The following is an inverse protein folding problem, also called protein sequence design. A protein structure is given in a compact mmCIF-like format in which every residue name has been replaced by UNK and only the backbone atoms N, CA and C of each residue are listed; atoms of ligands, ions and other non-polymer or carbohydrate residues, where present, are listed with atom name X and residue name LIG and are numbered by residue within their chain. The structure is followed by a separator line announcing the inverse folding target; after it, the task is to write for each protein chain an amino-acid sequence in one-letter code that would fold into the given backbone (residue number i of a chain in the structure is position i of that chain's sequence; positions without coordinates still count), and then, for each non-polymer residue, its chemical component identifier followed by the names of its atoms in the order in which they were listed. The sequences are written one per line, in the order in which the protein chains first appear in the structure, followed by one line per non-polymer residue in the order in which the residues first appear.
data_IF_219141428486
#
_entry.id   IF_219141428486
#
_cell.length_a   1.000
_cell.length_b   1.000
_cell.length_c   1.000
_cell.angle_alpha   90.00
_cell.angle_beta   90.00
_cell.angle_gamma   90.00
#
_symmetry.space_group_name_H-M   'P 1'
#
loop_
_entity.id
_entity.type
_entity.pdbx_description
1 polymer ?
#
# COMPACT_ATOMS: atom_id res chain seq x y z
N UNK A 1 -21.81 11.81 -3.84
CA UNK A 1 -20.40 11.80 -3.47
C UNK A 1 -19.36 11.64 -4.71
N UNK A 2 -18.79 11.77 -5.27
CA UNK A 2 -18.40 11.27 -6.36
C UNK A 2 -16.83 10.81 -5.77
N UNK A 3 -16.51 9.62 -6.65
CA UNK A 3 -14.84 8.93 -6.21
C UNK A 3 -13.88 9.82 -6.19
N UNK A 4 -13.18 9.75 -5.40
CA UNK A 4 -11.53 10.47 -5.78
C UNK A 4 -11.52 10.38 -6.96
N UNK A 5 -10.54 11.44 -7.15
CA UNK A 5 -9.46 11.14 -9.02
C UNK A 5 -8.73 10.40 -8.86
N UNK A 6 -8.65 10.00 -9.84
CA UNK A 6 -7.75 8.76 -10.34
C UNK A 6 -6.93 9.52 -11.28
N UNK A 7 -5.48 9.38 -10.86
CA UNK A 7 -4.60 9.36 -11.74
C UNK A 7 -4.16 8.22 -12.56
N UNK A 8 -4.24 7.99 -14.26
CA UNK A 8 -4.04 7.51 -14.98
C UNK A 8 -2.42 8.29 -15.44
N UNK A 9 -1.39 7.23 -14.92
CA UNK A 9 0.18 7.79 -15.21
C UNK A 9 0.38 7.09 -16.43
N UNK A 10 0.42 8.01 -17.45
CA UNK A 10 1.01 7.41 -18.81
C UNK A 10 2.77 6.81 -18.58
N UNK A 11 2.76 6.03 -17.81
CA UNK A 11 4.34 5.26 -18.16
C UNK A 11 4.17 4.11 -18.94
N UNK A 12 5.38 4.18 -19.85
CA UNK A 12 5.04 2.73 -20.83
C UNK A 12 5.97 2.03 -20.24
N UNK A 13 6.93 2.72 -19.56
CA UNK A 13 7.38 1.29 -18.76
C UNK A 13 7.13 0.41 -17.80
N UNK A 14 6.11 1.17 -17.42
CA UNK A 14 5.35 -0.10 -16.34
C UNK A 14 3.90 -0.92 -17.19
N UNK A 15 4.87 -1.82 -17.32
CA UNK A 15 3.62 -2.91 -17.55
C UNK A 15 2.74 -3.47 -16.35
N UNK A 16 2.90 -2.97 -15.00
CA UNK A 16 1.96 -2.72 -13.90
C UNK A 16 1.31 -1.09 -14.12
N UNK A 17 1.71 -0.82 -14.90
CA UNK A 17 0.17 0.36 -15.27
C UNK A 17 -0.81 0.57 -14.43
N UNK A 18 -1.03 1.12 -13.27
CA UNK A 18 -2.18 1.10 -12.33
C UNK A 18 -3.03 2.24 -12.33
N UNK A 19 -4.30 2.56 -11.66
CA UNK A 19 -4.42 3.44 -11.80
C UNK A 19 -4.92 4.28 -10.28
N UNK A 20 -3.61 5.31 -10.06
CA UNK A 20 -3.10 5.71 -8.68
C UNK A 20 -3.60 6.96 -8.73
N UNK A 21 -4.66 6.66 -7.32
CA UNK A 21 -5.39 7.82 -6.92
C UNK A 21 -4.27 9.32 -6.55
N UNK A 22 -4.68 10.34 -6.33
CA UNK A 22 -4.03 11.33 -6.26
C UNK A 22 -4.33 12.18 -5.01
N UNK A 23 -5.13 11.75 -3.87
CA UNK A 23 -5.86 11.98 -3.26
C UNK A 23 -4.96 11.79 -1.85
N UNK A 24 -4.10 10.65 -2.12
CA UNK A 24 -3.42 9.91 -1.06
C UNK A 24 -1.54 9.87 -0.97
N UNK A 25 -1.26 9.59 0.08
CA UNK A 25 0.21 9.64 -0.18
C UNK A 25 0.38 8.16 -0.01
N UNK A 26 1.94 8.06 -0.82
CA UNK A 26 2.46 6.49 -1.25
C UNK A 26 3.72 6.36 -0.39
N UNK A 27 4.11 5.18 0.25
CA UNK A 27 5.88 4.76 0.64
C UNK A 27 6.66 4.33 -0.52
N UNK A 28 7.27 3.95 0.12
CA UNK A 28 8.90 2.90 -1.18
C UNK A 28 8.39 1.79 -0.83
N UNK A 29 7.59 1.23 0.09
CA UNK A 29 7.12 0.05 0.41
C UNK A 29 6.39 -0.23 -0.20
N UNK A 30 5.37 0.76 -1.07
CA UNK A 30 4.25 0.60 -1.13
C UNK A 30 2.85 0.04 -1.05
N UNK A 31 2.85 0.86 0.58
CA UNK A 31 2.00 1.55 0.99
C UNK A 31 1.26 2.70 0.40
N UNK A 32 -0.03 2.87 0.67
CA UNK A 32 -0.79 4.24 0.28
C UNK A 32 -1.44 4.68 1.66
N UNK A 33 -1.17 5.90 1.90
CA UNK A 33 -2.04 6.53 3.40
C UNK A 33 -3.11 7.21 2.85
N UNK A 34 -4.54 7.38 3.00
CA UNK A 34 -5.41 8.21 2.90
C UNK A 34 -5.77 8.77 4.08
N UNK A 35 -5.66 9.90 4.34
CA UNK A 35 -5.67 10.92 5.37
C UNK A 35 -7.64 11.04 5.68
N UNK A 36 -7.96 10.00 6.71
CA UNK A 36 -10.04 9.83 6.94
C UNK A 36 -10.37 11.29 7.51
N UNK A 37 -9.21 11.88 8.39
CA UNK A 37 -9.74 13.19 9.41
C UNK A 37 -8.77 13.16 10.70
N UNK A 38 -8.63 14.38 11.45
CA UNK A 38 -7.88 14.47 12.61
C UNK A 38 -6.86 13.23 12.90
N UNK A 39 -6.10 13.39 12.01
CA UNK A 39 -5.45 12.35 12.59
C UNK A 39 -5.23 11.11 11.99
N UNK A 40 -6.29 10.61 11.36
CA UNK A 40 -6.82 8.80 11.22
C UNK A 40 -6.10 8.44 9.91
N UNK A 41 -5.33 7.95 9.51
CA UNK A 41 -5.57 7.48 8.44
C UNK A 41 -5.80 5.86 7.98
N UNK A 42 -5.96 5.51 6.86
CA UNK A 42 -5.95 4.20 6.70
C UNK A 42 -4.63 4.04 5.48
N UNK A 43 -4.86 2.65 5.78
CA UNK A 43 -3.71 2.39 5.04
C UNK A 43 -3.92 0.64 4.29
N UNK A 44 -3.32 0.78 2.62
CA UNK A 44 -3.71 -0.40 2.61
C UNK A 44 -2.17 -0.52 1.01
N UNK A 45 -2.05 -1.54 0.51
CA UNK A 45 -1.21 -1.65 -0.66
C UNK A 45 -1.39 -1.08 -1.88
N UNK A 46 -0.14 -0.52 -2.97
CA UNK A 46 -0.41 0.25 -3.87
C UNK A 46 -1.26 -1.71 -4.78
N UNK A 47 -1.63 -1.21 -6.07
CA UNK A 47 -1.79 -2.63 -6.77
C UNK A 47 -0.71 -3.25 -7.41
N UNK A 48 0.45 -2.43 -7.70
CA UNK A 48 1.80 -2.52 -7.91
C UNK A 48 1.78 -3.92 -7.25
N UNK A 49 2.03 -3.51 -5.54
CA UNK A 49 2.41 -4.15 -4.38
C UNK A 49 1.65 -5.50 -4.94
N UNK A 50 0.06 -5.41 -4.97
CA UNK A 50 -0.55 -6.24 -4.64
C UNK A 50 -0.51 -7.92 -6.07
N UNK A 51 -0.36 -7.11 -6.87
CA UNK A 51 -0.04 -7.86 -8.44
C UNK A 51 1.36 -8.94 -8.28
N UNK A 52 2.54 -8.19 -7.36
CA UNK A 52 3.45 -8.68 -6.90
C UNK A 52 3.41 -10.26 -5.68
N UNK A 53 2.43 -9.49 -5.27
CA UNK A 53 2.08 -10.48 -4.29
C UNK A 53 1.13 -11.63 -4.92
N UNK A 54 0.50 -11.35 -5.62
CA UNK A 54 -0.88 -12.55 -6.06
C UNK A 54 -1.77 -12.11 -4.77
N UNK A 55 -2.88 -13.21 -5.28
CA UNK A 55 -4.11 -13.60 -4.43
C UNK A 55 -3.80 -13.84 -2.76
N UNK A 56 -4.24 -13.58 -2.24
CA UNK A 56 -4.77 -13.30 -0.70
C UNK A 56 -4.70 -14.74 -0.41
N UNK A 57 -4.12 -15.31 0.34
CA UNK A 57 -4.35 -16.55 0.47
C UNK A 57 -4.78 -16.28 2.35
N UNK A 58 -3.49 -15.90 3.19
CA UNK A 58 -4.17 -16.10 4.55
C UNK A 58 -3.58 -14.54 5.12
N UNK A 59 -3.81 -13.84 6.45
CA UNK A 59 -3.28 -12.87 6.86
C UNK A 59 -3.43 -12.77 8.40
N UNK A 60 -2.91 -11.89 9.06
CA UNK A 60 -3.19 -12.07 10.28
C UNK A 60 -2.52 -11.18 10.68
N UNK A 61 -2.47 -10.27 12.00
CA UNK A 61 -1.96 -9.00 13.13
C UNK A 61 -1.54 -9.56 13.97
N UNK A 62 -0.13 -8.79 14.46
CA UNK A 62 0.44 -8.97 15.71
C UNK A 62 0.44 -7.51 17.09
N UNK A 63 -0.84 -6.63 16.16
CA UNK A 63 -0.92 -5.63 17.24
C UNK A 63 -2.70 -5.88 17.88
N UNK A 64 -2.88 -5.11 18.46
CA UNK A 64 -4.26 -5.29 18.91
C UNK A 64 -4.69 -3.55 18.80
N UNK A 65 -6.23 -3.15 19.06
CA UNK A 65 -6.60 -1.87 18.68
C UNK A 65 -6.27 -1.29 19.78
N UNK A 66 -5.70 0.20 20.02
CA UNK A 66 -4.97 0.69 20.66
C UNK A 66 -3.49 0.29 21.29
N UNK A 67 -2.90 -0.58 20.30
CA UNK A 67 -1.20 -0.67 20.50
C UNK A 67 -0.75 0.55 19.87
N UNK A 68 0.68 0.93 20.94
CA UNK A 68 1.36 2.12 20.15
C UNK A 68 2.00 1.39 18.97
N UNK A 69 2.33 2.18 17.92
CA UNK A 69 3.03 1.31 16.58
C UNK A 69 3.97 2.69 16.44
N UNK A 70 5.34 2.10 15.79
CA UNK A 70 6.02 2.75 15.10
C UNK A 70 7.08 2.92 13.71
N UNK A 71 7.18 3.70 13.19
CA UNK A 71 7.02 3.37 11.78
C UNK A 71 8.18 2.28 11.61
N UNK A 72 8.20 1.60 10.44
CA UNK A 72 9.06 0.49 10.78
C UNK A 72 8.68 -0.79 11.10
N UNK A 73 7.51 -0.70 12.35
CA UNK A 73 7.24 -1.73 12.82
C UNK A 73 6.13 -2.60 12.21
N UNK A 74 6.70 -3.78 12.73
CA UNK A 74 5.94 -5.14 11.89
C UNK A 74 4.40 -5.18 12.48
N UNK A 75 3.66 -5.33 12.10
CA UNK A 75 2.16 -5.40 12.25
C UNK A 75 1.02 -6.37 12.30
N UNK A 76 1.67 -6.79 11.43
CA UNK A 76 0.60 -8.02 10.70
C UNK A 76 1.66 -8.66 9.22
N UNK A 77 1.31 -9.79 8.89
CA UNK A 77 1.59 -10.45 7.99
C UNK A 77 0.46 -10.55 6.97
N UNK A 78 1.15 -10.97 5.20
CA UNK A 78 0.09 -11.00 4.55
C UNK A 78 0.67 -12.34 3.45
N UNK A 79 0.42 -13.61 3.52
CA UNK A 79 0.57 -14.95 2.66
C UNK A 79 -0.20 -14.21 1.67
N UNK A 80 0.53 -14.14 0.48
CA UNK A 80 -0.42 -14.64 -1.25
C UNK A 80 0.34 -15.27 -1.57
N UNK A 81 -0.11 -15.40 -2.73
CA UNK A 81 -0.27 -16.69 -3.99
C UNK A 81 1.61 -16.66 -4.21
N UNK A 82 1.71 -15.71 -4.55
CA UNK A 82 3.13 -15.75 -5.30
C UNK A 82 4.17 -15.48 -4.05
N UNK A 83 3.73 -14.99 -3.08
CA UNK A 83 4.83 -14.31 -2.13
C UNK A 83 4.03 -14.12 -0.47
N UNK A 84 5.43 -14.06 0.72
CA UNK A 84 4.83 -13.39 1.63
C UNK A 84 5.21 -12.23 2.38
N UNK A 85 4.71 -11.48 2.61
CA UNK A 85 5.62 -10.25 3.63
C UNK A 85 4.86 -9.71 5.05
N UNK A 86 5.35 -9.38 5.36
CA UNK A 86 5.36 -8.82 6.74
C UNK A 86 4.36 -7.05 6.12
N UNK A 87 3.44 -6.86 7.49
CA UNK A 87 3.09 -5.33 7.07
C UNK A 87 3.71 -4.44 7.96
N UNK A 88 4.26 -3.15 7.47
CA UNK A 88 5.01 -2.66 8.32
C UNK A 88 3.99 -1.03 8.32
N UNK A 89 4.34 -0.72 9.48
CA UNK A 89 3.51 0.37 9.77
C UNK A 89 4.44 1.75 9.31
N UNK A 90 3.36 2.23 7.97
CA UNK A 90 3.97 3.86 7.35
C UNK A 90 3.79 4.78 8.41
N UNK A 91 3.95 5.07 9.59
CA UNK A 91 3.86 6.42 10.23
C UNK A 91 3.80 5.75 12.05
N UNK A 92 4.00 6.68 12.20
CA UNK A 92 4.06 6.80 14.32
C UNK A 92 2.98 6.74 14.79
N UNK A 93 2.10 6.30 15.94
CA UNK A 93 0.99 6.53 16.74
C UNK A 93 0.45 5.21 16.89
N UNK A 94 -1.14 5.19 17.10
CA UNK A 94 -1.81 3.95 17.78
C UNK A 94 -2.38 2.99 16.74
N UNK A 95 -2.27 2.22 16.72
CA UNK A 95 -3.27 1.22 15.74
C UNK A 95 -4.94 1.30 16.43
N UNK A 96 -5.48 1.82 15.27
CA UNK A 96 -6.97 1.29 15.46
C UNK A 96 -7.71 0.33 15.07
N UNK A 97 -8.10 0.25 13.75
CA UNK A 97 -8.66 -1.14 13.15
C UNK A 97 -8.32 -1.85 12.50
N UNK A 98 -8.19 -3.01 11.93
CA UNK A 98 -8.22 -3.87 11.19
C UNK A 98 -9.21 -4.12 10.21
N UNK A 99 -9.15 -4.37 8.53
CA UNK A 99 -10.21 -4.26 7.71
C UNK A 99 -11.04 -5.81 7.51
N UNK A 100 -12.14 -6.17 8.66
CA UNK A 100 -12.58 -7.08 8.91
C UNK A 100 -13.11 -7.46 7.25
N UNK A 101 -13.41 -6.62 5.83
CA UNK A 101 -13.95 -6.91 5.03
C UNK A 101 -13.13 -8.31 4.24
N UNK A 102 -11.59 -8.19 4.28
CA UNK A 102 -10.94 -9.20 3.63
C UNK A 102 -11.10 -10.49 4.35
N UNK A 103 -11.72 -10.92 5.40
CA UNK A 103 -11.88 -11.82 6.15
C UNK A 103 -12.86 -12.54 5.53
N UNK A 104 -14.08 -11.86 4.90
CA UNK A 104 -15.01 -12.40 4.73
C UNK A 104 -15.18 -12.80 3.13
N UNK A 105 -13.99 -11.20 2.41
CA UNK A 105 -13.84 -11.62 0.73
C UNK A 105 -12.46 -10.96 0.61
N UNK A 106 -11.13 -12.18 0.88
CA UNK A 106 -10.39 -11.85 0.26
C UNK A 106 -10.15 -11.54 -0.97
N UNK A 107 -10.63 -11.68 -1.99
CA UNK A 107 -10.70 -11.40 -3.37
C UNK A 107 -9.84 -9.24 -3.40
N UNK A 108 -10.78 -8.97 -2.30
CA UNK A 108 -10.73 -7.64 -2.21
C UNK A 108 -9.19 -6.76 -2.28
N UNK A 109 -8.66 -8.00 -1.61
CA UNK A 109 -7.07 -7.25 -1.57
C UNK A 109 -6.46 -6.93 -3.19
N UNK A 110 -7.01 -7.60 -4.10
CA UNK A 110 -6.67 -7.66 -5.07
C UNK A 110 -7.31 -6.62 -6.06
N UNK A 111 -8.73 -6.98 -5.98
CA UNK A 111 -9.81 -6.72 -6.87
C UNK A 111 -9.83 -5.03 -6.58
N UNK A 112 -9.58 -4.58 -5.14
CA UNK A 112 -9.93 -3.02 -5.36
C UNK A 112 -8.97 -2.40 -4.02
N UNK A 113 -7.68 -2.98 -3.86
CA UNK A 113 -6.88 -2.45 -3.34
C UNK A 113 -6.40 -0.66 -2.69
N UNK A 114 -7.44 0.17 -3.30
CA UNK A 114 -7.85 1.52 -3.07
C UNK A 114 -8.93 1.42 -2.06
N UNK A 115 -10.10 0.51 -2.26
CA UNK A 115 -11.26 1.00 -2.17
C UNK A 115 -11.46 0.42 -0.67
N UNK A 116 -12.05 -0.93 -0.82
CA UNK A 116 -12.62 -2.07 0.29
C UNK A 116 -11.87 -3.07 0.31
N UNK A 117 -10.72 -2.76 0.02
CA UNK A 117 -9.55 -4.18 0.29
C UNK A 117 -8.29 -3.30 1.02
N UNK A 118 -8.71 -2.07 1.95
CA UNK A 118 -7.69 -1.30 2.48
C UNK A 118 -7.43 -2.91 3.56
N UNK A 119 -6.25 -2.08 4.64
CA UNK A 119 -5.74 -2.87 5.37
C UNK A 119 -5.83 -2.75 6.76
N UNK A 120 -5.54 -1.59 7.30
CA UNK A 120 -6.06 -1.06 8.52
C UNK A 120 -5.82 0.59 8.67
N UNK A 121 -6.18 0.84 10.08
CA UNK A 121 -6.06 2.48 10.56
C UNK A 121 -5.20 2.22 11.15
N UNK A 122 -4.56 3.95 11.61
CA UNK A 122 -4.07 4.04 12.54
C UNK A 122 -4.65 5.49 12.86
N UNK A 123 -4.17 6.15 13.69
CA UNK A 123 -4.13 7.27 14.24
C UNK A 123 -2.24 7.96 14.88
N UNK A 124 -1.99 9.01 14.18
CA UNK A 124 -0.76 9.96 14.09
C UNK A 124 -0.03 9.86 12.95
N UNK A 125 0.97 10.23 13.26
CA UNK A 125 1.97 10.54 12.23
C UNK A 125 2.35 9.88 10.89
N UNK A 126 2.43 10.49 9.94
CA UNK A 126 2.58 9.60 8.81
C UNK A 126 4.29 9.77 8.58
N UNK A 127 4.26 8.66 7.34
CA UNK A 127 6.21 8.52 7.38
C UNK A 127 6.42 9.40 6.60
N UNK A 128 7.15 10.30 7.17
CA UNK A 128 7.89 11.34 6.53
C UNK A 128 8.69 11.43 4.74
N UNK A 129 8.56 10.22 4.97
CA UNK A 129 8.84 9.84 3.50
C UNK A 129 7.98 9.44 2.27
N UNK A 130 7.07 9.65 2.96
CA UNK A 130 5.57 9.11 2.03
C UNK A 130 5.64 10.47 1.18
N UNK A 131 5.09 10.08 0.02
CA UNK A 131 5.27 11.05 -1.02
C UNK A 131 3.97 11.09 -2.07
N UNK A 132 3.63 12.09 -3.04
CA UNK A 132 2.45 12.05 -3.85
C UNK A 132 2.41 11.46 -5.09
N UNK A 133 2.09 11.31 -5.82
CA UNK A 133 1.56 10.32 -6.74
C UNK A 133 2.92 10.40 -7.22
N UNK A 134 3.53 11.39 -7.77
CA UNK A 134 4.30 11.94 -9.01
C UNK A 134 5.41 11.39 -8.15
N UNK A 135 5.60 11.53 -7.15
CA UNK A 135 6.84 11.07 -6.59
C UNK A 135 6.99 9.27 -6.46
N UNK A 136 5.94 8.69 -5.98
CA UNK A 136 5.90 7.31 -6.17
C UNK A 136 5.97 6.59 -7.38
N UNK A 137 5.27 7.40 -8.63
CA UNK A 137 5.35 7.05 -9.99
C UNK A 137 7.30 6.76 -10.41
N UNK A 138 7.71 8.09 -9.69
CA UNK A 138 9.25 7.58 -9.96
C UNK A 138 9.86 6.81 -9.36
N UNK A 139 9.78 6.19 -8.03
CA UNK A 139 10.09 5.01 -7.38
C UNK A 139 9.72 3.98 -8.34
N UNK A 140 8.18 3.57 -8.48
CA UNK A 140 7.84 2.68 -9.46
C UNK A 140 8.86 2.39 -10.34
N UNK A 141 8.90 3.27 -11.44
CA UNK A 141 9.65 3.53 -12.98
C UNK A 141 11.02 2.72 -12.26
N UNK A 142 12.05 3.32 -11.09
CA UNK A 142 13.14 2.60 -10.79
C UNK A 142 12.77 1.22 -10.18
N UNK A 143 12.08 0.71 -9.72
CA UNK A 143 12.13 -0.60 -9.32
C UNK A 143 11.63 -1.63 -10.28
N UNK A 144 10.73 -0.94 -10.95
CA UNK A 144 9.92 -1.84 -12.54
C UNK A 144 11.59 -1.86 -13.13
N UNK A 145 12.47 -1.20 -13.55
CA UNK A 145 13.61 -1.29 -14.27
C UNK A 145 14.64 -2.36 -13.89
N UNK A 146 14.67 -2.11 -12.34
CA UNK A 146 15.08 -2.98 -11.80
C UNK A 146 14.51 -4.11 -12.37
N UNK A 147 13.67 -4.74 -11.84
CA UNK A 147 12.90 -6.06 -11.82
C UNK A 147 12.70 -6.69 -12.85
N UNK A 148 13.37 -5.87 -14.03
CA UNK A 148 13.30 -5.61 -15.62
C UNK A 148 14.62 -6.34 -16.37
N UNK A 149 15.17 -6.09 -15.24
CA UNK A 149 17.02 -5.91 -15.72
C UNK A 149 17.45 -5.21 -16.60
N UNK A 150 16.94 -3.53 -16.51
CA UNK A 150 17.45 -2.97 -17.38
C UNK A 150 18.85 -2.79 -16.54
N UNK A 151 19.40 -2.40 -18.08
CA UNK A 151 21.02 -2.28 -18.07
C UNK A 151 21.29 -0.99 -18.32
N UNK A 152 20.89 -0.69 -18.58
CA UNK A 152 20.99 -0.09 -19.32
C UNK A 152 21.59 0.44 -18.97
N UNK A 153 22.17 -0.20 -19.52
CA UNK A 153 22.17 0.34 -19.68
C UNK A 153 22.76 0.22 -19.67
N UNK A 154 22.86 0.49 -19.52
CA UNK A 154 23.97 0.17 -19.15
C UNK A 154 24.03 0.10 -19.48
N UNK A 155 24.11 0.33 -19.60
CA UNK A 155 24.43 -0.26 -19.42
C UNK A 155 24.80 0.21 -20.20
#
# INVERSE_FOLDING_TARGET
MTNPPVCNIPDRRSRFATRLPDDRAYTASHFWLLLLGEGVYRVGFTQFATRMLGDLVEHGYEVEPGAAISLGDTVGWVEAFKATTDLYCPGTGTFLEMNTALETDPTLFDSDPYGRGWLYTFFGEPDPGATDVAGYVAQLDKAIDQIMGKPHGDE
#
